data_IF_170348183359
#
_entry.id   IF_170348183359
#
_cell.length_a   1.000
_cell.length_b   1.000
_cell.length_c   1.000
_cell.angle_alpha   90.00
_cell.angle_beta   90.00
_cell.angle_gamma   90.00
#
_symmetry.space_group_name_H-M   'P 1'
#
loop_
_entity.id
_entity.type
_entity.pdbx_description
1 polymer ?
#
# COMPACT_ATOMS: atom_id res chain seq x y z
N UNK A 1 1.14 8.60 21.67
CA UNK A 1 1.26 10.19 19.91
C UNK A 1 2.25 8.96 19.27
N UNK A 2 2.57 9.44 18.28
CA UNK A 2 3.58 8.98 17.23
C UNK A 2 4.20 10.52 16.87
N UNK A 3 5.49 10.26 17.97
CA UNK A 3 6.60 11.60 17.86
C UNK A 3 7.80 10.91 17.20
N UNK A 4 8.25 11.89 16.21
CA UNK A 4 9.20 11.78 14.94
C UNK A 4 8.69 11.67 14.02
N UNK A 5 9.82 11.04 12.71
CA UNK A 5 9.67 10.27 11.23
C UNK A 5 8.50 9.45 11.17
N UNK A 6 7.92 8.73 12.16
CA UNK A 6 6.54 7.71 12.08
C UNK A 6 5.22 8.80 11.41
N UNK A 7 5.01 9.58 12.27
CA UNK A 7 4.36 10.83 11.86
C UNK A 7 3.86 10.97 10.28
N UNK A 8 5.30 10.78 9.66
CA UNK A 8 5.20 11.56 8.19
C UNK A 8 4.57 9.65 7.34
N UNK A 9 5.28 8.99 7.86
CA UNK A 9 4.98 7.48 7.66
C UNK A 9 3.30 7.38 7.38
N UNK A 10 2.53 8.09 8.45
CA UNK A 10 1.19 7.81 8.80
C UNK A 10 0.46 8.64 8.04
N UNK A 11 1.01 9.66 7.78
CA UNK A 11 0.22 10.64 6.94
C UNK A 11 0.52 10.26 5.53
N UNK A 12 1.63 9.67 4.84
CA UNK A 12 1.85 9.26 3.80
C UNK A 12 0.83 7.98 3.58
N UNK A 13 0.89 6.98 4.00
CA UNK A 13 -0.02 5.96 4.28
C UNK A 13 -1.74 6.80 4.69
N UNK A 14 -1.70 7.45 4.90
CA UNK A 14 -3.22 8.02 4.93
C UNK A 14 -3.76 8.94 3.92
N UNK A 15 -3.06 9.44 3.06
CA UNK A 15 -3.10 10.12 1.52
C UNK A 15 -3.52 9.19 0.94
N UNK A 16 -2.36 7.85 0.62
CA UNK A 16 -2.69 6.94 -0.28
C UNK A 16 -3.61 6.18 -0.30
N UNK A 17 -3.97 5.94 1.55
CA UNK A 17 -5.02 4.68 1.83
C UNK A 17 -6.46 5.74 1.37
N UNK A 18 -6.75 7.16 1.48
CA UNK A 18 -7.65 7.46 0.99
C UNK A 18 -7.72 7.84 -0.88
N UNK A 19 -6.66 8.33 -1.52
CA UNK A 19 -6.40 8.46 -2.74
C UNK A 19 -7.15 6.31 -3.30
N UNK A 20 -6.39 5.67 -2.88
CA UNK A 20 -6.96 4.29 -3.53
C UNK A 20 -8.19 3.75 -3.16
N UNK A 21 -8.88 4.23 -1.65
CA UNK A 21 -10.56 4.19 -1.40
C UNK A 21 -11.02 4.43 -2.89
N UNK A 22 -10.52 6.02 -2.58
CA UNK A 22 -11.61 6.81 -3.77
C UNK A 22 -12.07 6.48 -4.92
N UNK A 23 -10.79 6.00 -5.26
CA UNK A 23 -10.56 5.61 -6.75
C UNK A 23 -10.96 4.05 -7.04
N UNK A 24 -10.67 3.40 -5.92
CA UNK A 24 -11.50 2.12 -6.11
C UNK A 24 -12.70 1.48 -5.79
N UNK A 25 -13.17 2.79 -5.01
CA UNK A 25 -15.05 2.58 -4.96
C UNK A 25 -15.44 3.43 -6.24
N UNK A 26 -14.93 4.26 -6.83
CA UNK A 26 -15.18 4.95 -7.90
C UNK A 26 -15.77 3.79 -9.42
N UNK A 27 -14.35 3.18 -9.66
CA UNK A 27 -14.15 2.62 -10.93
C UNK A 27 -15.20 1.06 -10.35
N UNK A 28 -15.18 0.48 -9.51
CA UNK A 28 -16.40 -0.55 -9.01
C UNK A 28 -17.80 0.09 -9.14
N UNK A 29 -17.99 1.09 -8.60
CA UNK A 29 -19.44 1.59 -8.90
C UNK A 29 -19.70 1.88 -10.27
N UNK A 30 -19.00 2.63 -11.41
CA UNK A 30 -19.23 3.03 -12.34
C UNK A 30 -18.60 2.40 -13.40
N UNK A 31 -17.64 1.26 -13.47
CA UNK A 31 -17.04 1.08 -14.64
C UNK A 31 -16.57 -0.83 -14.23
N UNK A 32 -17.18 -1.43 -13.21
CA UNK A 32 -16.82 -2.66 -12.72
C UNK A 32 -16.58 -3.89 -13.72
N UNK A 33 -17.17 -3.90 -15.13
CA UNK A 33 -17.45 -4.91 -16.72
C UNK A 33 -16.26 -4.46 -17.13
N UNK A 34 -16.04 -3.59 -17.15
CA UNK A 34 -14.19 -3.07 -17.98
C UNK A 34 -13.26 -3.50 -17.72
N UNK A 35 -13.03 -3.58 -16.28
CA UNK A 35 -11.70 -3.92 -15.83
C UNK A 35 -11.69 -4.97 -14.38
N UNK A 36 -12.39 -5.87 -14.15
CA UNK A 36 -12.80 -6.52 -13.34
C UNK A 36 -11.48 -6.33 -12.31
N UNK A 37 -10.63 -7.18 -12.68
CA UNK A 37 -9.49 -7.92 -12.09
C UNK A 37 -8.46 -6.68 -11.48
N UNK A 38 -8.63 -5.59 -12.86
CA UNK A 38 -8.15 -4.24 -12.24
C UNK A 38 -8.62 -3.74 -11.09
N UNK A 39 -9.54 -3.18 -10.72
CA UNK A 39 -10.60 -2.86 -9.82
C UNK A 39 -10.52 -3.45 -8.69
N UNK A 40 -10.16 -4.59 -8.53
CA UNK A 40 -10.51 -5.90 -7.23
C UNK A 40 -9.30 -5.60 -6.61
N UNK A 41 -7.79 -5.40 -7.66
CA UNK A 41 -6.81 -5.29 -7.24
C UNK A 41 -6.39 -3.82 -6.61
N UNK A 42 -6.93 -3.12 -6.96
CA UNK A 42 -6.80 -1.97 -6.39
C UNK A 42 -7.87 -1.45 -5.19
N UNK A 43 -8.85 -2.48 -5.31
CA UNK A 43 -9.42 -2.30 -3.53
C UNK A 43 -8.76 -3.33 -2.53
N UNK A 44 -8.11 -4.41 -3.17
CA UNK A 44 -7.04 -4.61 -2.14
C UNK A 44 -6.00 -3.98 -1.98
N UNK A 45 -5.51 -2.97 -2.44
CA UNK A 45 -4.55 -2.06 -2.02
C UNK A 45 -4.80 -1.39 -1.64
N UNK A 46 -6.32 -1.02 -1.73
CA UNK A 46 -7.08 0.25 -0.66
C UNK A 46 -6.75 -0.48 1.01
N UNK A 47 -7.47 -1.74 1.29
CA UNK A 47 -7.51 -2.04 2.25
C UNK A 47 -6.15 -2.32 3.44
N UNK A 48 -5.22 -3.23 2.27
CA UNK A 48 -3.73 -2.90 2.55
C UNK A 48 -3.12 -1.53 3.56
N UNK A 49 -3.40 -0.50 2.88
CA UNK A 49 -2.77 0.62 2.87
C UNK A 49 -3.81 1.35 4.29
N UNK A 50 -5.13 1.21 4.29
CA UNK A 50 -6.15 0.78 5.42
C UNK A 50 -6.09 0.56 7.02
N UNK A 51 -5.31 -0.45 6.35
CA UNK A 51 -4.66 -1.42 7.68
C UNK A 51 -3.35 -1.17 8.14
N UNK A 52 -2.37 -0.57 7.44
CA UNK A 52 -1.36 -0.42 7.10
C UNK A 52 -1.27 0.98 8.33
N UNK A 53 -2.51 2.09 8.16
CA UNK A 53 -2.18 3.12 8.80
C UNK A 53 -2.99 3.25 9.81
N UNK A 54 -3.88 2.55 10.16
CA UNK A 54 -4.71 2.32 11.45
C UNK A 54 -3.81 1.39 12.30
N UNK A 55 -3.12 0.45 11.68
CA UNK A 55 -2.10 -0.30 12.76
C UNK A 55 -0.96 0.45 13.18
N UNK A 56 -0.36 1.58 12.49
CA UNK A 56 0.50 2.66 12.99
C UNK A 56 -0.40 3.86 13.97
N UNK A 57 -1.27 4.05 13.34
CA UNK A 57 -1.98 5.24 14.02
C UNK A 57 -2.62 4.79 15.75
N UNK A 58 -2.76 3.25 15.61
CA UNK A 58 -3.49 2.91 16.77
C UNK A 58 -2.15 2.65 17.88
N UNK A 59 -0.59 2.99 17.29
CA UNK A 59 0.71 2.28 18.15
C UNK A 59 0.73 1.02 18.97
N UNK A 60 1.72 0.74 19.73
CA UNK A 60 2.34 -0.41 20.40
C UNK A 60 3.34 -1.41 19.77
N UNK A 61 3.64 -2.63 20.44
CA UNK A 61 4.24 -3.43 20.01
C UNK A 61 3.94 -4.59 18.99
N UNK A 62 2.57 -4.69 19.16
CA UNK A 62 1.59 -5.64 18.68
C UNK A 62 1.31 -4.94 17.11
N UNK A 63 1.04 -3.66 16.91
CA UNK A 63 0.61 -2.99 15.90
C UNK A 63 1.86 -2.50 15.15
N UNK A 64 2.94 -2.48 15.94
CA UNK A 64 4.10 -2.32 14.76
C UNK A 64 4.20 -3.82 13.98
N UNK A 65 4.40 -4.88 14.90
CA UNK A 65 4.54 -6.34 13.84
C UNK A 65 3.18 -6.58 13.11
N UNK A 66 2.26 -6.11 13.30
CA UNK A 66 1.15 -6.19 12.62
C UNK A 66 1.36 -4.98 11.17
N UNK A 67 2.24 -4.24 11.45
CA UNK A 67 2.23 -2.81 10.56
C UNK A 67 3.49 -3.80 9.95
N UNK A 68 4.15 -3.83 10.02
CA UNK A 68 5.73 -4.93 9.45
C UNK A 68 5.43 -6.07 8.08
N UNK A 69 4.31 -7.03 9.17
CA UNK A 69 3.91 -7.76 7.60
C UNK A 69 2.80 -7.58 7.08
N UNK A 70 2.00 -6.01 7.05
CA UNK A 70 1.00 -5.52 6.01
C UNK A 70 2.38 -4.99 5.16
N UNK A 71 3.45 -4.07 5.42
CA UNK A 71 4.17 -3.63 4.41
C UNK A 71 4.93 -5.06 3.99
N UNK A 72 5.32 -5.99 4.50
CA UNK A 72 5.78 -7.27 3.17
C UNK A 72 4.71 -7.49 2.05
N UNK A 73 3.28 -7.37 3.05
CA UNK A 73 2.39 -7.89 1.72
C UNK A 73 2.01 -7.25 0.61
N UNK A 74 2.49 -6.13 1.19
CA UNK A 74 2.07 -4.41 0.33
C UNK A 74 2.91 -4.52 -0.88
N UNK A 75 4.77 -4.96 -0.48
CA UNK A 75 5.63 -4.93 -0.75
C UNK A 75 5.88 -6.23 -2.15
N UNK A 76 5.09 -7.32 -1.41
CA UNK A 76 4.64 -7.94 -2.29
C UNK A 76 3.71 -7.91 -3.33
N UNK A 77 2.30 -7.55 -3.27
CA UNK A 77 1.17 -6.92 -3.64
C UNK A 77 1.82 -6.46 -5.00
N UNK A 78 2.29 -5.25 -4.53
CA UNK A 78 3.46 -3.90 -5.64
C UNK A 78 4.28 -4.64 -6.58
N UNK A 79 5.07 -5.73 -5.89
CA UNK A 79 6.93 -6.30 -7.40
C UNK A 79 5.21 -7.47 -8.08
N UNK A 80 4.53 -8.26 -7.52
CA UNK A 80 3.61 -9.57 -8.21
C UNK A 80 2.66 -8.39 -9.09
N UNK A 81 1.98 -7.90 -8.67
CA UNK A 81 1.30 -7.15 -10.27
C UNK A 81 1.96 -6.12 -10.94
N UNK A 82 3.05 -5.67 -10.40
CA UNK A 82 3.85 -4.84 -11.02
C UNK A 82 4.33 -5.94 -12.20
N UNK A 83 5.26 -6.74 -11.67
CA UNK A 83 5.32 -7.88 -12.72
C UNK A 83 4.36 -8.19 -13.53
N UNK A 84 3.00 -8.60 -13.32
CA UNK A 84 2.37 -9.30 -14.09
C UNK A 84 1.25 -8.30 -15.25
N UNK A 85 1.69 -7.07 -14.79
CA UNK A 85 1.43 -5.88 -15.60
C UNK A 85 2.09 -5.34 -16.56
N UNK A 86 3.42 -5.48 -16.47
CA UNK A 86 4.69 -6.03 -17.44
C UNK A 86 4.56 -7.56 -18.35
N UNK A 87 4.48 -8.35 -17.82
CA UNK A 87 4.58 -9.57 -18.24
C UNK A 87 3.10 -10.19 -19.42
N UNK A 88 2.00 -9.51 -19.12
CA UNK A 88 0.35 -9.52 -19.51
C UNK A 88 0.04 -8.18 -19.61
N UNK A 89 0.07 -6.89 -20.26
CA UNK A 89 -0.07 -6.02 -20.00
C UNK A 89 -1.80 -6.04 -20.66
N UNK A 90 -1.89 -7.18 -21.72
CA UNK A 90 -3.37 -7.42 -22.53
C UNK A 90 -4.64 -7.72 -20.83
N UNK A 91 -3.95 -8.59 -20.19
CA UNK A 91 -4.68 -8.83 -19.15
C UNK A 91 -5.03 -7.55 -18.24
N UNK A 92 -4.84 -6.32 -18.50
CA UNK A 92 -4.74 -5.16 -17.61
C UNK A 92 -5.58 -4.01 -18.61
N UNK A 93 -6.81 -4.00 -19.19
CA UNK A 93 -7.57 -2.98 -19.63
C UNK A 93 -7.16 -1.66 -19.05
N UNK A 94 -7.21 -1.73 -17.75
CA UNK A 94 -6.71 -0.62 -16.91
C UNK A 94 -5.96 -0.71 -15.88
N UNK A 95 -5.19 0.78 -15.36
CA UNK A 95 -3.95 0.38 -14.35
C UNK A 95 -4.87 0.88 -13.34
N UNK A 96 -4.06 -0.40 -12.31
CA UNK A 96 -4.18 -0.47 -11.01
C UNK A 96 -3.03 0.39 -9.90
N UNK A 97 -3.46 0.40 -9.09
CA UNK A 97 -2.75 1.64 -8.18
C UNK A 97 -1.35 0.70 -7.67
N UNK A 98 -0.72 -0.63 -8.18
CA UNK A 98 0.32 -1.71 -8.54
C UNK A 98 1.03 -1.61 -10.02
N UNK A 99 0.12 -1.19 -10.79
CA UNK A 99 0.56 -1.41 -11.99
C UNK A 99 1.93 -0.27 -12.01
N UNK A 100 3.10 -1.06 -12.96
CA UNK A 100 4.48 -0.35 -12.95
C UNK A 100 5.31 0.01 -11.73
N UNK A 101 5.27 -1.15 -11.01
CA UNK A 101 5.81 -1.07 -9.91
C UNK A 101 4.55 0.52 -8.71
N UNK A 102 3.64 1.05 -9.39
CA UNK A 102 3.49 2.39 -8.54
C UNK A 102 3.71 3.23 -9.27
N UNK A 103 4.09 3.68 -10.19
CA UNK A 103 5.05 4.39 -11.58
C UNK A 103 3.44 5.69 -11.38
N UNK A 104 2.68 5.40 -11.51
CA UNK A 104 1.27 6.48 -11.71
C UNK A 104 1.32 7.32 -10.32
N UNK A 105 2.09 6.91 -8.86
CA UNK A 105 2.08 7.13 -7.90
C UNK A 105 3.49 7.57 -7.10
N UNK A 106 4.35 7.78 -8.29
CA UNK A 106 5.89 8.02 -8.28
C UNK A 106 6.51 7.15 -7.11
N UNK A 107 5.88 6.20 -7.63
CA UNK A 107 6.81 4.75 -6.88
C UNK A 107 6.50 4.75 -5.46
N UNK A 108 5.57 5.64 -4.81
CA UNK A 108 5.41 5.61 -3.31
C UNK A 108 5.01 4.52 -2.75
N UNK A 109 4.26 3.63 -3.50
CA UNK A 109 3.55 1.90 -2.87
C UNK A 109 5.00 1.21 -3.16
N UNK A 110 6.37 1.69 -3.60
CA UNK A 110 7.27 0.65 -3.48
C UNK A 110 8.39 1.01 -2.06
N UNK A 111 8.59 2.72 -1.67
CA UNK A 111 9.13 3.47 -1.27
C UNK A 111 8.57 3.46 -0.21
N UNK A 112 7.04 3.53 0.37
CA UNK A 112 6.44 3.40 1.98
C UNK A 112 6.45 2.44 2.08
N UNK A 113 6.32 0.98 1.96
CA UNK A 113 6.66 0.00 2.59
C UNK A 113 8.05 -0.72 3.11
N UNK A 114 9.18 0.20 2.15
CA UNK A 114 10.88 -0.20 2.09
C UNK A 114 11.15 0.60 3.42
N UNK A 115 10.54 1.72 3.67
CA UNK A 115 11.04 3.10 4.60
C UNK A 115 10.18 2.31 5.77
N UNK A 116 8.95 2.10 5.87
CA UNK A 116 8.37 1.55 7.27
C UNK A 116 8.72 0.17 7.60
N UNK A 117 9.19 -0.50 6.87
CA UNK A 117 10.15 -1.67 7.03
C UNK A 117 11.51 -1.64 7.93
N UNK A 118 12.21 -0.24 7.31
CA UNK A 118 13.57 0.22 7.68
C UNK A 118 13.81 0.81 9.33
N UNK A 119 12.24 1.56 9.19
CA UNK A 119 12.02 2.81 10.62
C UNK A 119 11.53 1.90 11.33
N UNK A 120 11.21 0.79 11.42
CA UNK A 120 10.61 -0.57 12.62
C UNK A 120 11.82 -1.18 12.93
N UNK A 121 12.60 -1.16 11.90
CA UNK A 121 13.79 -1.96 12.09
C UNK A 121 14.95 -1.13 13.12
N UNK A 122 15.16 -0.33 12.64
CA UNK A 122 16.38 1.15 13.61
C UNK A 122 15.48 0.95 14.97
N UNK A 123 14.61 0.74 15.43
CA UNK A 123 13.61 1.02 16.61
C UNK A 123 13.16 -0.03 17.05
N UNK A 124 14.01 -1.29 16.84
CA UNK A 124 13.77 -2.25 17.67
C UNK A 124 15.71 -2.94 18.19
N UNK A 125 16.39 -2.46 17.24
CA UNK A 125 17.96 -1.72 17.62
C UNK A 125 18.14 -1.15 18.74
N UNK A 126 17.58 -0.50 19.09
CA UNK A 126 17.55 0.83 19.62
C UNK A 126 16.95 0.34 21.17
N UNK A 127 16.37 -0.56 21.20
CA UNK A 127 15.86 -1.21 22.68
C UNK A 127 16.47 -2.63 23.13
N UNK A 128 17.56 -3.20 22.52
CA UNK A 128 18.24 -3.76 22.50
C UNK A 128 19.90 -3.63 23.62
#
# INVERSE_FOLDING_TARGET
MVSGPGLLLVWLYGVITVGAVSRSLYQISTEFDRAPLAYTLSAVAALVYAFITYSLVRGGETARKAARICCAAELTGVLTVGTWTLVRPEAFPDATVWSDFGMGYLFIPVILPVTGILWLRRRRDARA
#
